data_IF_955161975850
#
_entry.id   IF_955161975850
#
_cell.length_a   1.000
_cell.length_b   1.000
_cell.length_c   1.000
_cell.angle_alpha   90.00
_cell.angle_beta   90.00
_cell.angle_gamma   90.00
#
_symmetry.space_group_name_H-M   'P 1'
#
loop_
_entity.id
_entity.type
_entity.pdbx_description
1 polymer ?
#
# COMPACT_ATOMS: atom_id res chain seq x y z
N UNK A 1 -50.22 -18.59 62.62
CA UNK A 1 -49.96 -19.24 61.35
C UNK A 1 -50.24 -18.23 60.37
N UNK A 2 -49.25 -18.19 59.68
CA UNK A 2 -49.10 -17.14 58.55
C UNK A 2 -47.67 -17.64 58.00
N UNK A 3 -48.04 -18.12 56.47
CA UNK A 3 -46.60 -18.66 56.07
C UNK A 3 -45.96 -17.87 55.33
N UNK A 4 -44.89 -17.59 55.13
CA UNK A 4 -44.11 -16.48 54.34
C UNK A 4 -42.79 -17.61 54.09
N UNK A 5 -42.91 -18.21 52.36
CA UNK A 5 -41.99 -19.08 52.14
C UNK A 5 -40.98 -17.90 50.96
N UNK A 6 -40.33 -17.65 51.98
CA UNK A 6 -38.68 -16.91 51.21
C UNK A 6 -38.36 -17.38 49.58
N UNK A 7 -37.73 -17.09 48.89
CA UNK A 7 -37.58 -17.38 47.36
C UNK A 7 -36.05 -17.34 48.11
N UNK A 8 -35.65 -18.40 48.10
CA UNK A 8 -33.57 -17.86 48.12
C UNK A 8 -32.90 -17.91 46.73
N UNK A 9 -32.91 -16.70 46.73
CA UNK A 9 -32.25 -16.21 45.37
C UNK A 9 -30.33 -17.18 45.12
N UNK A 10 -30.74 -18.01 44.06
CA UNK A 10 -29.11 -18.47 43.95
C UNK A 10 -28.66 -17.62 43.67
N UNK A 11 -27.76 -17.10 44.46
CA UNK A 11 -26.20 -16.64 44.07
C UNK A 11 -25.76 -17.86 43.56
N UNK A 12 -25.43 -17.97 42.27
CA UNK A 12 -24.30 -18.58 41.78
C UNK A 12 -22.98 -17.69 41.14
N UNK A 13 -22.29 -18.20 42.21
CA UNK A 13 -20.53 -17.30 41.39
C UNK A 13 -20.55 -17.48 39.95
N UNK A 14 -20.61 -16.07 40.28
CA UNK A 14 -19.61 -15.56 38.47
C UNK A 14 -18.37 -14.99 38.91
N UNK A 15 -17.52 -15.81 39.19
CA UNK A 15 -15.93 -15.22 39.10
C UNK A 15 -15.13 -16.99 38.94
N UNK A 16 -14.75 -16.77 37.60
CA UNK A 16 -13.43 -16.75 37.06
C UNK A 16 -13.39 -16.86 35.73
N UNK A 17 -13.69 -15.78 34.61
CA UNK A 17 -13.10 -15.69 33.35
C UNK A 17 -11.87 -14.26 33.10
N UNK A 18 -10.98 -15.10 34.38
CA UNK A 18 -9.70 -14.35 33.81
C UNK A 18 -8.87 -15.08 32.57
N UNK A 19 -8.41 -14.29 31.51
CA UNK A 19 -7.79 -13.50 30.59
C UNK A 19 -7.58 -15.55 29.78
N UNK A 20 -8.08 -15.64 29.20
CA UNK A 20 -7.56 -16.54 27.92
C UNK A 20 -6.19 -16.52 27.38
N UNK A 21 -5.73 -15.81 27.14
CA UNK A 21 -5.24 -14.85 26.56
C UNK A 21 -3.62 -14.77 26.94
N UNK A 22 -3.30 -15.18 28.51
CA UNK A 22 -1.91 -15.63 29.43
C UNK A 22 -1.40 -16.69 29.87
N UNK A 23 -2.10 -17.77 28.59
CA UNK A 23 -1.59 -19.03 28.15
C UNK A 23 -1.07 -19.65 26.71
N UNK A 24 -1.94 -19.03 25.80
CA UNK A 24 -1.83 -18.62 24.55
C UNK A 24 -0.35 -18.79 24.36
N UNK A 25 0.55 -19.68 23.32
CA UNK A 25 1.90 -19.55 23.07
C UNK A 25 1.22 -19.17 21.23
N UNK A 26 1.50 -17.83 21.22
CA UNK A 26 1.29 -17.97 19.11
C UNK A 26 2.60 -18.51 18.83
N UNK A 27 2.28 -18.59 17.44
CA UNK A 27 3.81 -19.23 17.22
C UNK A 27 4.16 -18.15 16.33
N UNK A 28 5.97 -18.09 16.13
CA UNK A 28 6.69 -16.86 15.89
C UNK A 28 7.28 -17.63 14.94
N UNK A 29 7.29 -16.53 13.70
CA UNK A 29 8.16 -17.08 12.25
C UNK A 29 8.70 -16.01 11.71
N UNK A 30 9.20 -15.19 12.25
CA UNK A 30 10.13 -13.91 11.59
C UNK A 30 11.54 -14.49 11.88
N UNK A 31 12.26 -14.76 10.48
CA UNK A 31 13.59 -14.85 10.13
C UNK A 31 14.81 -14.12 10.66
N UNK A 32 14.28 -12.62 11.06
CA UNK A 32 15.12 -11.45 11.04
C UNK A 32 15.71 -11.30 9.77
N UNK A 33 16.75 -10.36 9.86
CA UNK A 33 17.32 -9.68 8.71
C UNK A 33 18.97 -10.54 8.54
N UNK A 34 18.98 -10.39 6.85
CA UNK A 34 20.67 -10.43 6.71
C UNK A 34 21.52 -9.56 6.70
N UNK A 35 22.35 -9.40 7.32
CA UNK A 35 22.93 -8.48 7.77
C UNK A 35 23.81 -7.67 6.30
N UNK A 36 23.97 -8.32 5.38
CA UNK A 36 24.51 -8.26 3.99
C UNK A 36 23.29 -7.64 2.89
N UNK A 37 22.12 -8.18 3.22
CA UNK A 37 20.71 -8.09 2.24
C UNK A 37 20.15 -6.67 3.40
N UNK A 38 20.35 -6.27 4.51
CA UNK A 38 20.01 -5.05 5.11
C UNK A 38 21.23 -3.73 4.80
N UNK A 39 22.31 -4.12 4.71
CA UNK A 39 23.24 -3.15 4.67
C UNK A 39 23.24 -2.67 3.07
N UNK A 40 22.55 -3.67 1.75
CA UNK A 40 22.40 -3.12 0.58
C UNK A 40 21.37 -2.83 0.47
N UNK A 41 20.47 -2.91 1.42
CA UNK A 41 19.04 -1.49 0.77
C UNK A 41 18.61 -0.63 1.98
N UNK A 42 20.18 -0.50 2.52
CA UNK A 42 19.35 0.21 3.70
C UNK A 42 19.56 1.53 3.38
N UNK A 43 18.21 2.48 3.11
CA UNK A 43 17.59 4.16 2.95
C UNK A 43 18.41 4.79 4.00
N UNK A 44 19.43 5.86 3.14
CA UNK A 44 20.06 6.80 4.17
C UNK A 44 18.96 7.89 4.26
N UNK A 45 18.45 8.48 5.64
CA UNK A 45 17.47 9.50 5.71
C UNK A 45 18.38 10.58 5.43
N UNK A 46 17.85 11.81 5.22
CA UNK A 46 18.40 12.85 5.29
C UNK A 46 18.48 14.20 5.91
N UNK A 47 19.17 14.60 7.02
CA UNK A 47 19.04 15.40 8.23
C UNK A 47 17.74 16.15 8.12
N UNK A 48 17.33 16.58 7.56
CA UNK A 48 16.21 17.45 6.99
C UNK A 48 15.21 16.59 7.76
N UNK A 49 14.94 15.31 7.18
CA UNK A 49 14.34 14.87 7.57
C UNK A 49 13.29 14.15 9.10
N UNK A 50 14.90 14.71 10.10
CA UNK A 50 14.33 14.45 11.43
C UNK A 50 14.03 15.70 12.35
N UNK A 51 14.45 17.13 11.41
CA UNK A 51 14.56 18.37 11.91
C UNK A 51 13.06 18.55 12.63
N UNK A 52 12.04 18.02 12.44
CA UNK A 52 10.62 18.25 12.57
C UNK A 52 9.55 17.36 12.78
N UNK A 53 10.09 16.51 14.14
CA UNK A 53 9.33 15.13 14.19
C UNK A 53 8.40 15.41 15.25
N UNK A 54 7.22 15.29 15.39
CA UNK A 54 6.43 14.92 16.09
C UNK A 54 7.21 14.58 18.14
N UNK A 55 6.42 14.88 18.69
CA UNK A 55 6.99 14.24 19.70
C UNK A 55 6.37 12.67 20.25
N UNK A 56 5.24 12.41 19.70
CA UNK A 56 4.35 11.47 19.29
C UNK A 56 3.43 11.46 17.75
N UNK A 57 2.99 10.23 17.72
CA UNK A 57 2.80 10.05 15.84
C UNK A 57 1.74 8.83 16.32
N UNK A 58 0.62 8.64 15.74
CA UNK A 58 -0.22 7.57 15.64
C UNK A 58 -0.86 7.23 14.06
N UNK A 59 -0.41 6.22 12.86
CA UNK A 59 -1.13 6.64 11.96
C UNK A 59 -2.48 5.96 11.88
N UNK A 60 -3.06 5.35 12.95
CA UNK A 60 -4.48 5.03 12.57
C UNK A 60 -5.46 6.60 12.95
N UNK A 61 -4.27 7.72 13.32
CA UNK A 61 -5.02 9.17 13.66
C UNK A 61 -5.57 9.78 12.24
N UNK A 62 -4.91 9.44 11.18
CA UNK A 62 -4.83 9.24 9.86
C UNK A 62 -5.94 8.37 8.81
N UNK A 63 -6.18 7.43 9.22
CA UNK A 63 -6.84 6.29 9.17
C UNK A 63 -5.96 5.70 8.16
N UNK A 64 -4.57 5.62 8.36
CA UNK A 64 -4.28 4.38 7.81
C UNK A 64 -3.50 3.24 7.60
N UNK A 65 -4.25 2.86 8.72
CA UNK A 65 -4.20 1.27 9.42
C UNK A 65 -5.34 0.67 9.64
N UNK A 66 -5.58 -0.61 8.85
CA UNK A 66 -6.41 -1.17 9.35
C UNK A 66 -6.48 -2.26 10.47
N UNK A 67 -7.72 -2.65 10.92
CA UNK A 67 -8.29 -3.47 11.89
C UNK A 67 -6.95 -4.61 12.01
N UNK A 68 -6.65 -4.91 13.05
CA UNK A 68 -5.65 -6.31 13.26
C UNK A 68 -6.48 -7.49 13.38
N UNK A 69 -5.71 -8.62 12.74
CA UNK A 69 -6.32 -10.21 12.43
C UNK A 69 -5.70 -10.63 13.26
N UNK A 70 -6.02 -12.15 13.33
CA UNK A 70 -5.34 -13.49 14.01
C UNK A 70 -4.74 -14.00 13.03
N UNK A 71 -3.64 -14.52 13.52
CA UNK A 71 -2.67 -15.26 12.43
C UNK A 71 -3.15 -16.93 13.13
N UNK A 72 -3.74 -16.65 14.34
CA UNK A 72 -3.87 -18.35 15.15
C UNK A 72 -2.40 -19.41 15.26
N UNK A 73 -2.60 -20.44 15.05
CA UNK A 73 -1.40 -21.21 15.45
C UNK A 73 -0.79 -21.69 14.52
N UNK A 74 -0.53 -20.79 13.10
CA UNK A 74 0.28 -20.37 12.17
C UNK A 74 1.66 -19.60 12.65
N UNK A 75 3.05 -19.83 11.95
CA UNK A 75 4.04 -19.04 11.96
C UNK A 75 4.09 -17.96 10.98
N UNK A 76 2.87 -17.31 10.51
CA UNK A 76 2.74 -16.33 9.31
C UNK A 76 2.81 -14.68 9.87
N UNK A 77 3.43 -14.96 11.12
CA UNK A 77 3.07 -13.68 11.50
C UNK A 77 4.19 -12.35 10.56
N UNK A 78 5.10 -12.92 9.63
CA UNK A 78 5.81 -11.84 8.60
C UNK A 78 4.84 -11.87 7.21
N UNK A 79 3.94 -13.09 7.22
CA UNK A 79 2.87 -12.62 5.76
C UNK A 79 1.96 -11.31 6.25
N UNK A 80 1.11 -11.35 7.74
CA UNK A 80 0.56 -10.39 8.34
C UNK A 80 0.97 -9.26 8.45
N UNK A 81 2.32 -8.82 8.96
CA UNK A 81 3.11 -7.52 8.75
C UNK A 81 3.43 -6.81 7.30
N UNK A 82 3.82 -7.54 5.95
CA UNK A 82 3.57 -7.45 4.80
C UNK A 82 2.71 -6.98 4.14
N UNK A 83 1.74 -7.79 4.78
CA UNK A 83 -0.01 -7.26 4.28
C UNK A 83 0.03 -5.74 4.76
N UNK A 84 0.10 -5.89 6.02
CA UNK A 84 -0.72 -4.52 7.07
C UNK A 84 0.35 -3.38 6.21
N UNK A 85 1.37 -3.50 5.90
CA UNK A 85 2.75 -2.66 5.12
C UNK A 85 1.30 -2.71 3.78
N UNK A 86 1.53 -3.36 2.84
CA UNK A 86 0.47 -2.93 1.80
C UNK A 86 -0.89 -2.43 1.95
N UNK A 87 -1.68 -2.79 2.91
CA UNK A 87 -3.09 -2.33 2.92
C UNK A 87 -2.59 -0.50 3.08
N UNK A 88 -1.71 -0.57 4.41
CA UNK A 88 -1.71 1.04 4.71
C UNK A 88 -0.91 1.61 3.75
N UNK A 89 -0.09 1.58 2.92
CA UNK A 89 0.64 1.60 1.33
C UNK A 89 -0.74 2.46 0.51
N UNK A 90 -1.83 1.52 0.18
CA UNK A 90 -2.77 1.63 -0.52
C UNK A 90 -3.91 2.77 -0.27
N UNK A 91 -3.74 2.94 1.49
CA UNK A 91 -4.77 3.70 2.29
C UNK A 91 -4.31 5.01 2.01
N UNK A 92 -2.74 5.59 1.95
CA UNK A 92 -2.26 6.60 2.04
C UNK A 92 -1.60 6.90 0.64
N UNK A 93 -2.03 6.54 -0.40
CA UNK A 93 -2.01 6.71 -1.78
C UNK A 93 -3.60 7.07 -1.93
N UNK A 94 -4.26 7.19 -1.14
CA UNK A 94 -5.92 7.93 -1.28
C UNK A 94 -6.81 6.51 -1.94
N UNK A 95 -6.40 5.33 -2.07
CA UNK A 95 -6.89 4.08 -2.26
C UNK A 95 -8.09 3.36 -1.30
N UNK A 96 -9.12 2.48 -1.77
CA UNK A 96 -10.22 2.05 -0.75
C UNK A 96 -9.31 1.22 0.59
N UNK A 97 -10.19 0.74 1.63
CA UNK A 97 -9.55 0.11 2.65
C UNK A 97 -10.28 -1.33 2.16
N UNK A 98 -9.09 -1.93 1.88
CA UNK A 98 -8.85 -3.68 1.51
C UNK A 98 -8.96 -4.35 2.94
N UNK A 99 -9.26 -5.23 2.64
CA UNK A 99 -9.12 -6.61 3.74
C UNK A 99 -8.36 -7.59 2.93
N UNK A 100 -6.69 -7.47 2.76
CA UNK A 100 -6.34 -8.25 2.01
C UNK A 100 -5.90 -9.59 2.28
N UNK A 101 -5.57 -10.61 1.73
CA UNK A 101 -5.68 -11.94 1.92
C UNK A 101 -3.74 -12.62 2.35
N UNK A 102 -3.92 -12.11 3.61
CA UNK A 102 -2.31 -13.32 4.58
C UNK A 102 -1.98 -14.31 3.52
N UNK A 103 -3.72 -15.61 3.58
CA UNK A 103 -2.85 -16.21 3.25
C UNK A 103 -2.54 -16.65 1.57
N UNK A 104 -2.14 -15.16 0.79
CA UNK A 104 -1.87 -15.62 -0.59
C UNK A 104 -0.87 -15.58 -0.21
N UNK A 105 0.19 -14.77 0.33
CA UNK A 105 1.53 -14.81 0.74
C UNK A 105 1.80 -16.27 1.61
N UNK A 106 0.92 -16.70 2.26
CA UNK A 106 1.47 -17.85 3.08
C UNK A 106 1.38 -19.36 2.24
N UNK A 107 0.44 -19.52 1.12
CA UNK A 107 0.20 -20.34 0.10
C UNK A 107 1.05 -20.09 -1.29
N UNK A 108 1.35 -18.90 -1.17
CA UNK A 108 1.91 -18.43 -3.15
C UNK A 108 2.92 -18.13 -2.56
N UNK A 109 3.65 -17.37 -2.01
CA UNK A 109 5.02 -16.99 -1.64
C UNK A 109 6.00 -17.80 -1.47
N UNK A 110 6.46 -18.92 -2.64
CA UNK A 110 7.41 -19.48 -2.37
C UNK A 110 9.02 -19.31 -2.60
N UNK A 111 9.39 -17.98 -1.71
CA UNK A 111 10.68 -17.61 -1.52
C UNK A 111 10.51 -17.52 0.23
N UNK A 112 9.27 -18.10 0.90
CA UNK A 112 8.89 -17.85 2.21
C UNK A 112 8.86 -19.69 2.55
N UNK A 113 8.21 -19.50 3.95
CA UNK A 113 7.85 -21.11 4.62
C UNK A 113 7.12 -21.35 4.86
N UNK A 114 5.65 -20.47 4.23
CA UNK A 114 4.38 -20.59 4.64
C UNK A 114 4.67 -20.33 6.68
N UNK A 115 3.92 -21.65 6.95
CA UNK A 115 3.49 -21.37 8.58
C UNK A 115 5.02 -21.53 9.24
N UNK A 116 6.65 -22.16 8.40
CA UNK A 116 7.41 -22.36 9.03
C UNK A 116 8.53 -20.85 9.04
N UNK A 117 7.25 -20.08 8.92
CA UNK A 117 8.17 -18.66 8.72
C UNK A 117 8.69 -18.00 7.43
N UNK A 118 8.90 -16.40 7.74
CA UNK A 118 8.83 -15.72 6.75
C UNK A 118 10.06 -14.63 6.87
N UNK A 119 10.33 -13.83 6.55
CA UNK A 119 10.49 -11.97 7.08
C UNK A 119 10.44 -11.17 5.65
N UNK A 120 10.88 -10.13 6.24
CA UNK A 120 10.27 -8.50 5.22
C UNK A 120 10.45 -8.92 3.76
N UNK A 121 11.60 -9.50 3.14
CA UNK A 121 11.69 -9.80 1.66
C UNK A 121 9.93 -10.61 1.22
N UNK A 122 9.49 -10.57 2.04
CA UNK A 122 8.18 -11.10 1.48
C UNK A 122 7.35 -10.12 0.88
N UNK A 123 7.85 -9.03 1.10
CA UNK A 123 7.25 -7.15 0.80
C UNK A 123 7.04 -7.39 -1.19
N UNK A 124 8.65 -7.97 -1.46
CA UNK A 124 8.48 -8.32 -3.06
C UNK A 124 7.38 -8.85 -3.44
N UNK A 125 7.18 -10.03 -2.77
CA UNK A 125 6.11 -10.82 -3.58
C UNK A 125 5.42 -9.75 -4.23
N UNK A 126 4.43 -8.66 -3.82
CA UNK A 126 4.10 -7.58 -4.46
C UNK A 126 4.14 -6.73 -5.84
N UNK A 127 5.63 -7.25 -6.18
CA UNK A 127 5.95 -6.54 -7.30
C UNK A 127 5.50 -6.89 -8.67
N UNK A 128 5.27 -8.27 -8.60
CA UNK A 128 4.86 -8.88 -9.52
C UNK A 128 3.01 -9.50 -9.32
N UNK A 129 3.08 -9.95 -8.61
CA UNK A 129 1.79 -10.69 -8.24
C UNK A 129 0.35 -9.81 -7.91
N UNK A 130 0.76 -9.00 -7.06
CA UNK A 130 -0.24 -7.75 -6.47
C UNK A 130 -1.16 -8.26 -5.73
N UNK A 131 -1.53 -7.85 -4.43
CA UNK A 131 -2.26 -8.39 -3.32
C UNK A 131 -3.97 -9.02 -3.76
N UNK A 132 -4.37 -10.00 -3.46
CA UNK A 132 -5.68 -10.24 -3.52
C UNK A 132 -6.53 -9.81 -2.15
N UNK A 133 -7.56 -9.72 -2.35
CA UNK A 133 -8.64 -9.84 -1.15
C UNK A 133 -8.89 -11.14 -0.39
N UNK A 134 -9.24 -10.69 1.01
CA UNK A 134 -9.16 -11.83 2.03
C UNK A 134 -10.31 -12.88 1.55
N UNK A 135 -11.53 -12.37 0.97
CA UNK A 135 -12.85 -13.41 0.28
C UNK A 135 -11.88 -14.39 -0.68
N UNK A 136 -10.96 -14.25 -1.50
CA UNK A 136 -10.41 -14.67 -2.26
C UNK A 136 -9.80 -16.27 -1.67
N UNK A 137 -9.39 -15.85 -0.93
CA UNK A 137 -8.85 -17.39 -0.30
C UNK A 137 -9.13 -18.01 1.19
N UNK A 138 -9.52 -16.73 1.64
CA UNK A 138 -9.83 -16.87 3.21
C UNK A 138 -8.60 -17.23 3.83
N UNK A 139 -8.73 -17.23 5.29
CA UNK A 139 -7.45 -17.76 6.25
C UNK A 139 -7.42 -18.87 6.74
N UNK A 140 -7.12 -19.73 6.75
CA UNK A 140 -6.72 -21.17 6.74
C UNK A 140 -6.51 -21.35 8.76
N UNK A 141 -7.99 -22.51 9.33
CA UNK A 141 -7.45 -22.44 10.89
C UNK A 141 -6.64 -23.57 10.66
N UNK A 142 -4.97 -22.98 10.94
CA UNK A 142 -3.90 -23.91 11.53
C UNK A 142 -4.16 -24.40 12.89
N UNK A 143 -4.13 -25.70 12.87
CA UNK A 143 -4.05 -26.39 14.14
C UNK A 143 -3.12 -27.11 14.27
N UNK A 144 -1.89 -27.33 13.75
CA UNK A 144 -0.91 -27.69 14.51
C UNK A 144 0.53 -27.22 13.75
N UNK A 145 1.86 -26.38 14.25
CA UNK A 145 3.13 -26.55 13.31
C UNK A 145 3.54 -25.86 12.47
N UNK A 146 4.37 -26.08 11.63
CA UNK A 146 4.70 -25.65 10.84
C UNK A 146 4.33 -27.03 9.34
N UNK A 147 2.96 -26.92 8.74
CA UNK A 147 2.63 -27.71 7.96
C UNK A 147 3.58 -26.72 6.99
N UNK A 148 4.36 -27.92 5.87
CA UNK A 148 4.79 -27.82 4.43
C UNK A 148 3.40 -27.58 3.49
N UNK A 149 2.17 -27.75 3.63
CA UNK A 149 1.45 -27.78 2.70
C UNK A 149 0.93 -26.38 2.92
N UNK A 150 0.04 -26.01 1.72
CA UNK A 150 -0.34 -24.76 1.06
C UNK A 150 -1.79 -25.13 1.19
N UNK A 151 -2.51 -24.70 1.92
CA UNK A 151 -3.81 -24.67 1.64
C UNK A 151 -4.37 -24.06 0.62
N UNK A 152 -4.36 -23.25 -0.41
CA UNK A 152 -4.78 -22.99 -1.61
C UNK A 152 -3.69 -23.04 -2.37
N UNK A 153 -4.49 -23.53 -3.71
CA UNK A 153 -4.18 -23.82 -5.39
C UNK A 153 -3.62 -22.36 -5.70
N UNK A 154 -2.53 -22.08 -5.97
CA UNK A 154 -2.43 -20.73 -6.36
C UNK A 154 -2.87 -20.16 -7.81
N UNK A 155 -2.56 -21.24 -8.23
CA UNK A 155 -2.43 -21.23 -9.87
C UNK A 155 -3.84 -21.34 -10.86
N UNK A 156 -5.01 -21.81 -9.12
CA UNK A 156 -6.53 -22.06 -9.43
C UNK A 156 -7.34 -20.64 -9.17
N UNK A 157 -7.01 -19.81 -8.53
CA UNK A 157 -7.16 -18.52 -8.00
C UNK A 157 -7.91 -17.82 -9.42
N UNK A 158 -8.83 -17.32 -8.83
CA UNK A 158 -9.93 -16.76 -9.85
C UNK A 158 -10.48 -15.17 -9.42
N UNK A 159 -9.73 -15.20 -8.89
CA UNK A 159 -9.44 -13.58 -8.00
C UNK A 159 -8.45 -12.57 -8.80
N UNK A 160 -9.48 -11.30 -9.36
CA UNK A 160 -8.44 -10.19 -9.73
C UNK A 160 -7.39 -9.51 -8.41
N UNK A 161 -6.09 -9.17 -9.02
CA UNK A 161 -5.74 -8.88 -7.70
C UNK A 161 -6.07 -6.67 -7.40
N UNK A 162 -6.09 -6.72 -6.23
CA UNK A 162 -6.66 -4.48 -6.42
C UNK A 162 -4.95 -4.15 -7.02
N UNK A 163 -5.81 -3.03 -8.39
CA UNK A 163 -4.64 -2.51 -8.94
C UNK A 163 -3.34 -2.01 -7.97
N UNK A 164 -2.38 -2.31 -7.36
CA UNK A 164 -1.47 -2.04 -6.77
C UNK A 164 -0.60 -3.20 -6.85
N UNK A 165 0.91 -2.84 -6.66
CA UNK A 165 1.96 -3.16 -6.70
C UNK A 165 2.90 -2.29 -5.72
N UNK A 166 4.02 -3.33 -5.47
CA UNK A 166 4.98 -2.43 -4.28
C UNK A 166 6.54 -2.47 -5.60
N UNK A 167 6.96 -1.86 -5.00
CA UNK A 167 8.34 -1.39 -5.60
C UNK A 167 9.46 -0.87 -4.57
N UNK A 168 10.44 -0.76 -4.62
CA UNK A 168 11.43 0.09 -4.13
C UNK A 168 11.76 -0.36 -2.49
N UNK A 169 12.03 -1.70 -2.31
CA UNK A 169 12.31 -2.08 -1.23
C UNK A 169 13.66 -1.69 -0.21
N UNK A 170 13.15 -0.98 0.81
CA UNK A 170 14.17 -0.72 2.00
C UNK A 170 14.45 -0.69 3.24
N UNK A 171 15.57 -0.73 3.79
CA UNK A 171 15.79 -1.16 5.27
C UNK A 171 15.78 0.27 5.98
N UNK A 172 15.84 0.14 7.07
CA UNK A 172 15.76 1.31 8.31
C UNK A 172 16.90 1.10 8.89
N UNK A 173 17.86 2.18 8.98
CA UNK A 173 18.74 2.16 10.62
C UNK A 173 17.97 2.20 11.75
N UNK A 174 17.84 1.00 12.27
CA UNK A 174 17.18 0.85 13.30
C UNK A 174 17.89 1.21 14.81
N UNK A 175 19.43 1.24 14.51
CA UNK A 175 20.34 1.87 15.62
C UNK A 175 19.87 3.45 15.98
N UNK A 176 19.09 4.05 14.88
CA UNK A 176 18.78 5.08 15.19
C UNK A 176 17.44 5.75 15.13
N UNK A 177 17.14 5.91 16.52
CA UNK A 177 15.57 6.18 16.70
C UNK A 177 14.78 7.17 15.62
N UNK A 178 15.53 8.48 15.70
CA UNK A 178 15.51 9.77 14.83
C UNK A 178 15.15 8.98 13.48
N UNK A 179 16.18 7.93 12.90
CA UNK A 179 16.02 7.28 11.50
C UNK A 179 14.97 6.83 11.45
N UNK A 180 14.10 5.53 12.44
CA UNK A 180 12.95 5.27 12.44
C UNK A 180 11.66 5.91 12.21
N UNK A 181 11.81 7.20 13.36
CA UNK A 181 10.78 7.83 13.16
C UNK A 181 10.80 9.22 11.83
N UNK A 182 11.58 8.93 11.39
CA UNK A 182 11.57 10.05 10.02
C UNK A 182 11.34 8.49 8.75
N UNK A 183 11.55 7.83 8.58
CA UNK A 183 10.94 6.49 7.99
C UNK A 183 9.60 6.39 7.85
N UNK A 184 8.92 5.89 9.60
CA UNK A 184 7.55 5.96 9.86
C UNK A 184 6.70 6.93 9.28
N UNK A 185 7.38 8.34 9.89
CA UNK A 185 6.38 10.06 9.41
C UNK A 185 6.45 10.05 7.82
N UNK A 186 7.63 9.78 6.78
CA UNK A 186 7.41 9.64 5.98
C UNK A 186 6.40 8.75 4.96
N UNK A 187 7.51 7.54 5.24
CA UNK A 187 7.28 6.44 4.35
C UNK A 187 5.84 5.61 4.71
N UNK A 188 5.29 6.02 6.12
CA UNK A 188 4.13 5.00 6.28
C UNK A 188 4.72 3.70 7.12
N UNK A 189 3.51 3.15 8.02
CA UNK A 189 3.41 2.18 8.65
C UNK A 189 4.71 0.86 7.64
N UNK A 190 5.17 -0.02 8.62
CA UNK A 190 6.66 -0.48 7.97
C UNK A 190 6.38 -1.93 8.97
N UNK A 191 7.32 -2.71 8.28
CA UNK A 191 7.84 -3.73 8.44
C UNK A 191 8.39 -3.89 9.50
N UNK A 192 8.18 -4.53 10.70
CA UNK A 192 9.06 -4.15 12.37
C UNK A 192 9.10 -5.74 12.51
N UNK A 193 10.43 -6.47 12.66
CA UNK A 193 10.52 -7.81 13.17
C UNK A 193 11.30 -7.52 14.74
N UNK A 194 10.92 -8.41 15.58
CA UNK A 194 11.65 -8.48 17.22
C UNK A 194 11.79 -9.66 17.57
N UNK A 195 12.63 -9.57 18.36
CA UNK A 195 12.95 -11.02 19.46
C UNK A 195 12.24 -11.02 20.40
N UNK A 196 11.24 -12.32 20.29
CA UNK A 196 10.45 -12.07 21.27
C UNK A 196 10.74 -13.03 22.58
N UNK A 197 10.77 -12.53 23.86
CA UNK A 197 11.06 -13.70 24.98
C UNK A 197 9.84 -13.89 26.09
N UNK A 198 9.78 -15.13 26.78
CA UNK A 198 8.70 -15.63 27.28
C UNK A 198 6.94 -14.53 27.85
N UNK A 199 8.32 -13.59 28.79
CA UNK A 199 7.81 -12.60 29.71
C UNK A 199 6.66 -11.96 28.69
N UNK A 200 7.18 -11.99 27.33
CA UNK A 200 5.96 -10.96 26.23
C UNK A 200 4.92 -11.30 26.11
N UNK A 201 4.35 -12.59 26.33
CA UNK A 201 3.10 -13.24 26.37
C UNK A 201 2.74 -12.95 27.53
N UNK A 202 3.17 -12.76 28.89
CA UNK A 202 2.73 -12.58 30.23
C UNK A 202 1.72 -10.98 29.84
N UNK A 203 3.09 -10.25 29.07
CA UNK A 203 2.61 -8.51 28.90
C UNK A 203 1.47 -8.76 28.02
N UNK A 204 1.48 -9.74 26.94
CA UNK A 204 0.38 -9.57 25.93
C UNK A 204 -0.85 -9.60 26.60
N UNK A 205 -1.38 -10.92 27.53
CA UNK A 205 -2.44 -11.57 27.95
C UNK A 205 -3.04 -10.76 29.38
N UNK A 206 -1.81 -9.39 30.05
CA UNK A 206 -2.43 -9.22 31.69
C UNK A 206 -2.17 -7.52 31.72
N UNK A 207 -1.91 -6.85 30.65
CA UNK A 207 -1.26 -5.93 30.86
C UNK A 207 -2.75 -4.85 30.22
N UNK A 208 -2.68 -3.32 31.05
CA UNK A 208 -3.50 -2.22 30.72
C UNK A 208 -3.08 -1.48 29.43
N UNK A 209 -4.36 -0.76 29.12
CA UNK A 209 -3.90 0.18 27.92
C UNK A 209 -2.90 1.20 28.34
N UNK A 210 -2.01 1.58 27.73
CA UNK A 210 -0.67 2.11 27.38
C UNK A 210 0.54 1.54 28.25
N UNK A 211 0.64 0.82 28.87
CA UNK A 211 1.48 -0.23 29.02
C UNK A 211 2.54 -0.48 27.72
N UNK A 212 3.93 -0.03 28.67
CA UNK A 212 4.97 -0.40 27.47
C UNK A 212 5.86 -2.12 27.85
N UNK A 213 6.09 -2.33 27.00
CA UNK A 213 6.43 -3.74 26.96
C UNK A 213 8.24 -3.59 26.74
N UNK A 214 8.62 -3.81 28.36
CA UNK A 214 10.22 -3.54 28.25
C UNK A 214 10.39 -5.17 28.66
N UNK A 215 11.40 -5.85 28.09
CA UNK A 215 12.15 -7.45 28.15
C UNK A 215 12.73 -7.12 29.61
N UNK A 216 12.28 -7.90 30.68
CA UNK A 216 12.88 -7.80 32.16
C UNK A 216 12.81 -9.24 32.67
N UNK A 217 13.38 -10.14 32.04
CA UNK A 217 13.37 -11.46 31.88
C UNK A 217 12.70 -12.40 30.98
N UNK A 218 13.03 -13.90 31.59
CA UNK A 218 12.03 -15.31 30.09
C UNK A 218 13.62 -15.18 28.98
N UNK A 219 13.19 -16.72 28.80
CA UNK A 219 13.65 -17.13 27.89
C UNK A 219 13.61 -16.40 26.40
N UNK A 220 14.53 -16.93 25.55
CA UNK A 220 14.18 -16.36 23.91
C UNK A 220 13.24 -17.84 23.58
N UNK A 221 12.36 -17.29 23.28
CA UNK A 221 10.85 -17.93 22.10
C UNK A 221 11.20 -17.73 20.51
N UNK A 222 11.43 -16.84 20.07
CA UNK A 222 11.49 -16.85 18.26
C UNK A 222 11.89 -15.48 17.77
N UNK A 223 11.51 -15.51 16.63
CA UNK A 223 11.76 -14.16 16.02
C UNK A 223 10.17 -13.47 15.71
N UNK A 224 9.58 -12.74 16.13
CA UNK A 224 8.42 -12.10 15.56
C UNK A 224 8.16 -10.37 14.70
N UNK A 225 7.05 -10.97 13.73
CA UNK A 225 6.65 -9.37 13.20
C UNK A 225 5.43 -9.01 13.08
N UNK A 226 5.65 -7.88 12.90
CA UNK A 226 4.67 -6.47 13.17
C UNK A 226 4.50 -5.50 12.68
N UNK A 227 2.92 -4.87 12.69
CA UNK A 227 3.66 -3.45 11.38
C UNK A 227 3.81 -2.35 12.77
N UNK A 228 4.35 -1.98 12.47
CA UNK A 228 5.03 -0.28 13.29
C UNK A 228 4.13 0.78 12.77
N UNK A 229 3.45 1.32 13.59
CA UNK A 229 2.53 2.08 13.45
C UNK A 229 2.94 3.77 14.29
N UNK A 230 3.83 3.83 14.77
CA UNK A 230 3.67 5.19 15.42
C UNK A 230 4.70 5.00 16.74
N UNK A 231 5.04 6.37 17.21
CA UNK A 231 5.89 6.38 18.60
C UNK A 231 5.01 7.21 19.89
N UNK A 232 5.88 7.56 20.41
CA UNK A 232 5.55 8.42 22.12
C UNK A 232 7.41 8.66 22.88
N UNK A 233 7.69 9.73 22.34
CA UNK A 233 8.86 9.96 23.10
C UNK A 233 8.42 9.95 24.53
N UNK A 234 7.30 10.35 25.36
CA UNK A 234 7.31 10.23 26.66
C UNK A 234 7.42 9.00 26.95
N UNK A 235 7.00 7.99 26.94
CA UNK A 235 6.77 6.43 26.87
C UNK A 235 8.27 6.05 26.25
N UNK A 236 9.03 6.49 25.58
CA UNK A 236 9.99 6.28 24.84
C UNK A 236 10.22 4.59 24.09
N UNK A 237 8.99 4.53 23.20
CA UNK A 237 8.20 3.30 22.94
C UNK A 237 7.88 3.59 21.37
N UNK A 238 8.17 2.36 20.60
CA UNK A 238 6.94 2.24 19.30
C UNK A 238 5.68 1.80 19.64
N UNK A 239 4.36 2.11 18.99
CA UNK A 239 3.23 1.98 18.91
C UNK A 239 3.37 0.45 17.11
N UNK A 240 3.24 -0.74 17.75
CA UNK A 240 3.22 -1.48 17.21
C UNK A 240 1.45 -2.56 16.82
N UNK A 241 1.02 -2.48 15.56
CA UNK A 241 -0.21 -3.42 15.34
C UNK A 241 0.09 -4.87 15.46
N UNK A 242 0.01 -5.58 16.03
CA UNK A 242 -0.13 -7.24 16.04
C UNK A 242 -0.72 -7.79 15.08
N UNK A 243 -1.20 -9.09 14.90
CA UNK A 243 -1.65 -10.16 14.26
C UNK A 243 -2.27 -11.44 15.39
N UNK A 244 -2.39 -10.88 16.90
CA UNK A 244 -3.15 -12.09 17.69
C UNK A 244 -4.36 -11.24 17.82
N UNK A 245 -5.01 -11.02 17.16
CA UNK A 245 -6.91 -10.96 17.26
C UNK A 245 -7.03 -9.41 17.67
N UNK A 246 -8.37 -8.84 17.11
CA UNK A 246 -8.86 -7.38 17.00
C UNK A 246 -8.90 -6.98 18.18
N UNK A 247 -9.56 -8.21 19.17
CA UNK A 247 -9.51 -6.87 20.71
C UNK A 247 -8.19 -7.50 21.59
N UNK A 248 -6.70 -7.80 21.33
CA UNK A 248 -6.25 -8.76 21.80
C UNK A 248 -5.13 -7.87 22.59
N UNK A 249 -4.14 -7.97 23.45
CA UNK A 249 -3.29 -7.22 23.99
C UNK A 249 -4.01 -5.95 24.89
N UNK A 250 -2.64 -5.25 25.53
CA UNK A 250 -2.56 -4.23 26.09
C UNK A 250 -4.03 -2.94 26.29
N UNK A 251 -3.99 -3.02 24.92
CA UNK A 251 -4.53 -1.46 24.00
C UNK A 251 -6.24 -2.55 23.80
N UNK A 252 -6.38 -3.43 23.93
CA UNK A 252 -7.91 -3.82 23.58
C UNK A 252 -8.31 -3.61 21.90
N UNK A 253 -6.96 -3.13 21.26
CA UNK A 253 -7.33 -3.15 19.94
C UNK A 253 -6.26 -3.60 18.77
N UNK A 254 -5.77 -4.97 18.89
CA UNK A 254 -4.45 -5.76 19.00
C UNK A 254 -3.33 -5.30 18.83
N UNK A 255 -3.22 -3.90 19.50
CA UNK A 255 -1.79 -2.96 19.23
C UNK A 255 -1.37 -3.35 20.72
N UNK A 256 0.31 -2.74 20.86
CA UNK A 256 0.65 -2.56 21.98
C UNK A 256 1.75 -1.61 21.85
N UNK A 257 2.44 -1.08 23.00
CA UNK A 257 3.79 -0.33 23.24
C UNK A 257 5.18 -1.08 23.47
N UNK A 258 6.21 -1.42 22.30
CA UNK A 258 7.52 -1.49 22.46
C UNK A 258 8.52 -0.52 23.13
N UNK A 259 9.09 -0.85 23.77
CA UNK A 259 10.15 0.24 24.15
C UNK A 259 11.23 0.41 23.31
N UNK A 260 11.47 1.39 22.75
CA UNK A 260 12.81 1.38 22.12
C UNK A 260 14.31 0.95 22.88
N UNK A 261 14.39 1.31 24.21
CA UNK A 261 15.38 1.17 24.99
C UNK A 261 15.44 -0.69 25.27
N UNK A 262 16.61 -1.31 25.24
CA UNK A 262 16.61 -3.10 24.93
C UNK A 262 16.62 -3.53 23.21
N UNK A 263 16.59 -2.25 22.39
CA UNK A 263 16.31 -2.80 21.08
C UNK A 263 17.06 -1.98 19.99
N UNK A 264 17.40 -0.38 20.84
CA UNK A 264 18.66 0.12 19.89
C UNK A 264 19.95 -0.84 19.87
N UNK A 265 20.40 -0.71 18.63
CA UNK A 265 21.61 -2.04 18.19
C UNK A 265 21.64 -2.90 18.20
N UNK A 266 20.59 -3.36 17.90
CA UNK A 266 20.52 -5.15 17.93
C UNK A 266 20.01 -5.20 16.39
N UNK A 267 20.34 -6.28 15.48
CA UNK A 267 19.75 -6.45 14.49
C UNK A 267 18.26 -7.42 14.68
N UNK A 268 18.80 -7.93 15.75
CA UNK A 268 17.39 -8.17 16.67
C UNK A 268 15.76 -7.62 16.21
N UNK A 269 16.52 -6.14 16.17
CA UNK A 269 15.35 -5.42 15.33
C UNK A 269 15.40 -4.77 14.34
N UNK A 270 14.71 -5.39 13.36
CA UNK A 270 14.53 -4.86 12.01
C UNK A 270 13.52 -3.97 11.34
N UNK A 271 13.74 -3.07 10.37
CA UNK A 271 12.74 -2.44 9.68
C UNK A 271 12.80 -2.36 8.51
N UNK A 272 11.73 -2.38 7.72
CA UNK A 272 11.87 -2.67 5.95
C UNK A 272 10.70 -2.01 5.86
N UNK A 273 10.49 -1.02 4.43
CA UNK A 273 8.95 -0.40 3.93
C UNK A 273 9.33 -0.87 2.39
N UNK A 274 8.40 -0.96 1.25
CA UNK A 274 8.36 -0.39 0.01
C UNK A 274 7.43 0.48 -0.27
N UNK A 275 7.73 1.29 -1.72
CA UNK A 275 7.12 2.20 -2.26
C UNK A 275 5.84 1.94 -3.03
N UNK A 276 4.61 2.07 -3.02
CA UNK A 276 3.61 1.69 -4.02
C UNK A 276 3.48 2.14 -5.26
N UNK A 277 2.85 1.45 -5.92
CA UNK A 277 3.10 1.91 -7.62
C UNK A 277 1.25 1.06 -7.88
N UNK A 278 0.68 2.41 -8.00
CA UNK A 278 -1.00 1.94 -8.43
C UNK A 278 -0.52 1.36 -10.04
N UNK A 279 -1.15 0.29 -10.30
CA UNK A 279 -1.14 -0.04 -11.79
C UNK A 279 -2.30 0.41 -12.68
N UNK A 280 -3.34 1.54 -11.84
CA UNK A 280 -4.33 2.39 -12.79
C UNK A 280 -3.63 3.14 -12.96
N UNK A 281 -3.19 3.86 -14.14
CA UNK A 281 -2.60 5.58 -14.33
C UNK A 281 -4.01 6.21 -13.74
N UNK A 282 -3.98 7.53 -13.14
CA UNK A 282 -4.69 8.13 -12.82
C UNK A 282 -5.40 8.93 -14.50
N UNK A 283 -7.24 8.81 -14.34
CA UNK A 283 -7.77 9.00 -15.61
C UNK A 283 -7.47 9.68 -16.36
N UNK A 284 -7.39 9.77 -17.81
CA UNK A 284 -7.35 10.93 -18.46
C UNK A 284 -8.16 11.77 -18.28
N UNK A 285 -7.80 12.99 -17.64
CA UNK A 285 -8.81 14.61 -17.48
C UNK A 285 -8.05 15.24 -18.05
N UNK A 286 -6.88 15.54 -18.85
CA UNK A 286 -6.15 16.70 -19.46
C UNK A 286 -5.65 16.29 -20.49
N UNK A 287 -5.56 17.14 -21.69
CA UNK A 287 -4.93 17.38 -22.70
C UNK A 287 -4.11 18.24 -22.66
N UNK A 288 -2.66 18.72 -22.49
CA UNK A 288 -2.12 20.09 -23.05
C UNK A 288 -1.29 20.00 -24.10
N UNK A 289 -1.54 21.49 -25.17
CA UNK A 289 -1.12 21.23 -26.22
C UNK A 289 0.20 21.96 -25.97
N UNK A 290 1.34 21.10 -27.06
CA UNK A 290 2.99 21.28 -27.24
C UNK A 290 3.17 22.07 -28.39
N UNK A 291 2.97 21.30 -29.40
CA UNK A 291 3.76 22.44 -30.59
C UNK A 291 2.51 22.09 -31.87
N UNK A 292 2.29 23.36 -32.49
CA UNK A 292 2.81 24.26 -32.96
C UNK A 292 2.42 25.58 -31.49
N UNK A 293 3.23 26.20 -31.31
CA UNK A 293 3.11 27.62 -29.97
C UNK A 293 2.67 28.34 -31.05
N UNK A 294 1.66 28.90 -30.51
CA UNK A 294 1.29 30.62 -30.63
C UNK A 294 0.12 30.69 -32.09
N UNK A 295 0.63 31.49 -33.06
CA UNK A 295 0.10 31.27 -34.07
C UNK A 295 0.63 31.24 -35.58
N UNK A 296 2.09 30.41 -35.72
CA UNK A 296 2.91 30.91 -37.02
C UNK A 296 2.05 30.93 -38.02
N UNK A 297 3.33 31.27 -38.89
CA UNK A 297 2.89 30.91 -40.47
C UNK A 297 4.04 30.08 -41.20
N UNK A 298 3.57 29.07 -41.84
CA UNK A 298 3.90 27.26 -41.87
C UNK A 298 4.33 27.16 -43.44
N UNK A 299 5.52 27.11 -43.96
CA UNK A 299 5.53 26.53 -45.28
C UNK A 299 5.51 24.89 -45.89
N UNK A 300 5.65 24.78 -44.64
CA UNK A 300 5.12 23.07 -44.16
C UNK A 300 4.10 22.40 -43.79
N UNK A 301 4.04 21.31 -43.71
CA UNK A 301 2.92 20.77 -42.60
C UNK A 301 3.76 20.26 -41.59
N UNK A 302 2.94 20.87 -40.58
CA UNK A 302 2.92 20.55 -39.20
C UNK A 302 3.68 19.29 -38.60
N UNK A 303 4.11 19.39 -37.53
CA UNK A 303 3.85 17.86 -36.23
C UNK A 303 2.85 18.39 -35.00
N UNK A 304 2.02 18.17 -35.07
CA UNK A 304 1.48 18.77 -33.92
C UNK A 304 1.70 17.51 -33.05
N UNK A 305 1.98 17.98 -31.34
CA UNK A 305 2.09 17.58 -30.27
C UNK A 305 1.42 17.98 -29.32
N UNK A 306 1.38 16.87 -27.90
CA UNK A 306 0.68 17.59 -26.82
C UNK A 306 1.18 16.57 -25.31
N UNK A 307 0.24 16.57 -24.84
CA UNK A 307 0.97 15.52 -23.37
C UNK A 307 -0.76 15.44 -22.85
N UNK A 308 -0.60 13.88 -22.21
CA UNK A 308 -1.92 13.80 -21.28
C UNK A 308 -2.03 13.37 -19.94
N UNK A 309 -2.26 13.65 -19.30
CA UNK A 309 -2.04 13.53 -17.37
C UNK A 309 -2.20 12.49 -17.17
N UNK A 310 -2.90 11.51 -17.93
CA UNK A 310 -3.67 9.98 -17.35
C UNK A 310 -3.86 9.34 -18.70
N UNK A 311 -4.05 8.03 -18.05
CA UNK A 311 -4.81 6.77 -18.85
C UNK A 311 -3.94 5.95 -19.17
N UNK A 312 -4.39 4.88 -19.43
CA UNK A 312 -3.49 3.59 -19.50
C UNK A 312 -3.50 3.43 -20.84
N UNK A 313 -4.61 3.31 -21.74
CA UNK A 313 -5.30 2.96 -23.18
C UNK A 313 -5.51 4.36 -23.92
N UNK A 314 -4.62 5.04 -24.07
CA UNK A 314 -5.16 6.48 -25.13
C UNK A 314 -5.12 6.75 -26.35
N UNK A 315 -6.13 6.72 -27.06
CA UNK A 315 -6.71 7.44 -28.34
C UNK A 315 -6.83 8.61 -28.28
N UNK A 316 -6.65 9.32 -29.82
CA UNK A 316 -6.24 10.62 -29.82
C UNK A 316 -6.84 10.67 -31.19
N UNK A 317 -7.95 12.24 -31.35
CA UNK A 317 -7.97 12.72 -32.37
C UNK A 317 -7.17 14.15 -32.56
N UNK A 318 -6.86 14.46 -33.89
CA UNK A 318 -6.43 16.42 -34.28
C UNK A 318 -7.81 17.03 -34.89
N UNK A 319 -8.30 17.94 -34.45
CA UNK A 319 -9.34 18.27 -35.05
C UNK A 319 -8.49 19.40 -35.89
N UNK A 320 -9.12 20.06 -36.98
CA UNK A 320 -8.82 21.14 -37.58
C UNK A 320 -10.06 21.80 -38.32
N UNK A 321 -10.10 22.70 -38.06
CA UNK A 321 -11.59 24.25 -38.58
C UNK A 321 -11.10 25.24 -39.08
N UNK A 322 -11.25 25.93 -40.42
CA UNK A 322 -11.51 27.29 -40.85
C UNK A 322 -11.85 28.35 -39.50
N UNK A 323 -12.92 27.63 -38.47
CA UNK A 323 -13.26 28.50 -37.16
C UNK A 323 -12.77 27.68 -35.94
N UNK A 324 -12.44 28.90 -35.39
CA UNK A 324 -12.51 28.92 -33.82
C UNK A 324 -13.49 28.35 -32.75
N UNK A 325 -14.56 28.02 -33.17
CA UNK A 325 -15.79 27.61 -32.57
C UNK A 325 -15.58 26.08 -33.19
N UNK A 326 -15.29 25.55 -34.20
CA UNK A 326 -15.27 24.12 -34.74
C UNK A 326 -16.29 24.06 -35.08
N UNK A 327 -17.75 24.80 -35.76
CA UNK A 327 -18.75 24.62 -35.85
C UNK A 327 -18.91 23.42 -37.11
N UNK A 328 -17.77 23.79 -37.70
CA UNK A 328 -17.54 22.50 -39.05
C UNK A 328 -15.79 22.60 -38.70
N UNK A 329 -15.13 21.28 -38.80
CA UNK A 329 -13.86 20.26 -38.45
C UNK A 329 -13.48 19.30 -39.47
N UNK A 330 -12.73 19.41 -39.73
CA UNK A 330 -11.74 17.77 -40.32
C UNK A 330 -11.29 17.41 -39.23
N UNK A 331 -11.01 15.81 -38.83
CA UNK A 331 -11.07 14.90 -37.91
C UNK A 331 -9.98 13.70 -38.58
N UNK A 332 -8.99 13.78 -38.29
CA UNK A 332 -8.05 12.77 -38.10
C UNK A 332 -9.10 11.94 -37.96
N UNK A 333 -10.12 11.29 -37.20
CA UNK A 333 -10.09 10.23 -36.48
C UNK A 333 -11.85 9.93 -37.79
N UNK A 334 -12.13 10.97 -38.03
CA UNK A 334 -13.58 10.84 -39.07
C UNK A 334 -13.20 10.66 -40.21
N UNK A 335 -12.50 11.71 -40.88
CA UNK A 335 -11.93 11.71 -42.12
C UNK A 335 -10.55 10.87 -43.02
N UNK A 336 -9.29 10.70 -41.69
CA UNK A 336 -9.00 9.93 -42.37
C UNK A 336 -8.80 8.62 -41.96
N UNK A 337 -10.21 8.30 -41.04
CA UNK A 337 -10.16 6.90 -40.49
C UNK A 337 -9.15 6.26 -40.08
N UNK A 338 -8.04 7.29 -39.04
CA UNK A 338 -7.01 7.50 -38.46
C UNK A 338 -7.25 7.96 -36.88
N UNK A 339 -7.20 6.71 -35.94
CA UNK A 339 -7.09 6.81 -34.58
C UNK A 339 -5.65 6.88 -34.12
N UNK A 340 -4.63 7.81 -33.28
CA UNK A 340 -3.71 8.39 -33.25
C UNK A 340 -3.08 7.52 -31.13
N UNK A 341 -2.46 6.87 -31.47
CA UNK A 341 -2.15 6.15 -29.80
C UNK A 341 -0.64 7.18 -29.20
N UNK A 342 -0.56 7.72 -30.15
CA UNK A 342 1.04 8.64 -29.65
C UNK A 342 1.01 10.19 -29.21
N UNK A 343 1.43 10.99 -28.73
CA UNK A 343 1.19 12.18 -28.15
C UNK A 343 1.70 12.92 -29.25
N UNK A 344 1.54 12.82 -30.53
CA UNK A 344 1.92 13.31 -31.77
C UNK A 344 1.29 13.20 -32.84
N UNK A 345 1.22 14.00 -34.01
CA UNK A 345 0.30 13.11 -35.05
C UNK A 345 1.24 14.33 -36.35
N UNK A 346 1.66 13.88 -37.87
CA UNK A 346 2.77 14.58 -38.50
C UNK A 346 1.31 15.00 -39.66
N UNK A 347 1.06 16.20 -39.87
CA UNK A 347 0.28 16.73 -41.29
C UNK A 347 0.85 15.32 -42.45
N UNK A 348 -0.43 15.08 -43.10
CA UNK A 348 0.35 14.42 -44.37
C UNK A 348 0.19 15.71 -45.64
N UNK A 349 1.20 15.49 -46.21
CA UNK A 349 1.25 16.48 -47.34
C UNK A 349 -0.11 16.48 -48.22
N UNK A 350 -0.95 15.71 -48.62
CA UNK A 350 -2.05 15.44 -48.52
C UNK A 350 -3.46 16.27 -48.23
N UNK A 351 -3.45 16.05 -46.84
CA UNK A 351 -4.45 17.28 -45.85
C UNK A 351 -4.16 18.46 -45.82
N UNK A 352 -2.17 19.03 -45.96
CA UNK A 352 -1.76 20.09 -46.11
C UNK A 352 -1.74 21.30 -47.51
N UNK A 353 -2.17 20.03 -48.53
CA UNK A 353 -2.37 20.66 -49.94
C UNK A 353 -3.58 21.02 -50.12
N UNK A 354 -4.49 20.75 -49.48
CA UNK A 354 -6.10 21.20 -49.20
C UNK A 354 -6.24 22.46 -49.04
N UNK A 355 -5.27 22.84 -47.90
CA UNK A 355 -5.57 24.07 -47.12
C UNK A 355 -5.05 25.11 -47.90
N UNK A 356 -5.51 26.45 -48.67
CA UNK A 356 -5.44 27.40 -49.31
C UNK A 356 -4.32 28.24 -48.59
N UNK A 357 -3.25 28.82 -49.48
CA UNK A 357 -2.34 29.52 -49.00
C UNK A 357 -2.97 30.87 -48.47
N UNK A 358 -2.70 31.52 -47.30
CA UNK A 358 -2.80 32.61 -46.25
C UNK A 358 -3.57 32.32 -45.52
N UNK A 359 -4.42 30.64 -45.84
CA UNK A 359 -5.55 30.78 -44.69
C UNK A 359 -5.19 30.51 -43.16
N UNK A 360 -5.71 31.01 -41.95
CA UNK A 360 -5.96 30.13 -40.78
C UNK A 360 -6.54 29.46 -40.56
N UNK A 361 -5.78 28.24 -39.88
CA UNK A 361 -5.69 27.07 -39.33
C UNK A 361 -6.10 27.28 -37.86
N UNK A 362 -7.64 26.68 -37.55
CA UNK A 362 -7.57 26.46 -36.02
C UNK A 362 -7.26 24.89 -35.78
N UNK A 363 -7.10 24.27 -34.44
CA UNK A 363 -6.50 23.06 -34.00
C UNK A 363 -6.69 22.91 -32.44
N UNK A 364 -6.81 21.84 -32.33
CA UNK A 364 -7.20 21.35 -30.94
C UNK A 364 -7.49 19.59 -31.16
N UNK A 365 -7.12 18.72 -30.01
CA UNK A 365 -6.62 17.52 -29.60
C UNK A 365 -7.49 16.68 -28.78
N UNK A 366 -8.41 15.87 -29.09
CA UNK A 366 -9.45 14.94 -28.56
C UNK A 366 -8.72 13.70 -28.06
N UNK A 367 -9.01 12.86 -26.81
CA UNK A 367 -8.86 12.08 -26.54
C UNK A 367 -9.71 11.06 -25.32
N UNK A 368 -9.25 9.58 -25.42
CA UNK A 368 -10.37 9.19 -24.55
C UNK A 368 -9.46 7.97 -24.06
N UNK A 369 -9.29 7.54 -22.77
CA UNK A 369 -8.52 6.35 -22.45
C UNK A 369 -9.98 5.06 -22.67
N UNK A 370 -9.37 4.34 -23.62
CA UNK A 370 -10.34 3.12 -24.04
C UNK A 370 -10.55 1.84 -22.91
N UNK A 371 -9.61 2.00 -21.70
CA UNK A 371 -10.08 1.20 -20.91
C UNK A 371 -11.40 1.47 -19.72
N UNK A 372 -11.59 3.07 -20.36
CA UNK A 372 -12.24 3.66 -19.37
C UNK A 372 -13.72 3.55 -19.60
N UNK A 373 -14.92 3.09 -18.67
CA UNK A 373 -16.06 2.85 -18.68
C UNK A 373 -17.38 3.50 -17.70
N UNK A 374 -18.00 4.53 -18.40
CA UNK A 374 -18.28 4.81 -19.76
C UNK A 374 -17.02 5.41 -20.44
N UNK A 375 -16.56 5.38 -22.01
CA UNK A 375 -15.92 6.24 -22.58
C UNK A 375 -16.17 7.84 -22.24
N UNK A 376 -15.35 8.45 -21.58
CA UNK A 376 -15.14 9.73 -21.79
C UNK A 376 -14.40 10.48 -22.53
N UNK A 377 -14.69 11.62 -23.39
CA UNK A 377 -13.92 12.14 -24.14
C UNK A 377 -13.50 13.73 -23.99
N UNK A 378 -12.04 13.62 -23.65
CA UNK A 378 -11.27 14.81 -23.06
C UNK A 378 -11.17 15.81 -24.30
N UNK A 379 -10.97 16.95 -24.28
CA UNK A 379 -10.47 18.01 -25.13
C UNK A 379 -9.53 18.64 -24.58
N UNK A 380 -8.42 18.88 -25.74
CA UNK A 380 -7.47 19.89 -25.23
C UNK A 380 -8.09 21.30 -24.06
N UNK A 381 -7.48 21.68 -23.17
CA UNK A 381 -7.66 22.66 -22.52
C UNK A 381 -7.29 24.35 -23.21
N UNK A 382 -6.75 24.51 -24.65
CA UNK A 382 -6.61 24.98 -25.03
C UNK A 382 -6.94 24.73 -26.85
N UNK A 383 -7.32 26.25 -27.81
CA UNK A 383 -6.92 25.80 -29.08
C UNK A 383 -6.32 27.10 -29.53
N UNK A 384 -5.35 26.11 -30.56
CA UNK A 384 -4.26 27.27 -31.50
C UNK A 384 -4.71 26.82 -32.73
N UNK A 385 -3.45 27.58 -33.26
CA UNK A 385 -3.92 28.36 -34.71
C UNK A 385 -2.74 28.14 -35.50
N UNK A 386 -2.65 28.08 -36.60
CA UNK A 386 -1.73 28.68 -37.27
C UNK A 386 -2.03 29.28 -39.08
N UNK A 387 -1.31 29.84 -40.15
CA UNK A 387 -0.98 30.10 -40.90
C UNK A 387 -0.46 29.22 -41.92
N UNK A 388 -1.34 28.91 -43.19
CA UNK A 388 -0.14 27.86 -44.44
C UNK A 388 0.35 29.23 -45.03
N UNK A 389 1.77 29.78 -45.43
CA UNK A 389 2.00 30.21 -46.63
C UNK A 389 1.90 29.78 -47.59
#
# INVERSE_FOLDING_TARGET
MKTLSLAIAVFGLWLANGNAWAQERFPLGDWGFDPIEYQATLKHMPPSAKATLPSSFDWRTLGAVTTAKDQGYCGSCWAFAVTGVMESKILLAGGPSYNLAEEQQVSCNLSMGGCCGGNYFALQYWYSNGPLEEPCTGYADYHTGCPTETNVACGSLQCEPAPYHSTGLFTVNTGSVDDMKASLYQDGPAYFSYQVYSDFFTFWGTRSPGAVYRQASGAYEGGHAVLIIGWDNSKQAWLCKNSWGATGGPNSDGTFWIAWSGHASSLAFGMANVDLVPLQEPELSQISLVSPTGTPTLGSPPTFMWTADGGSNNAFAVDLSYYQDFRTYWCTYVNLRQTIYSENWMMPASVWNKIPSGKRVYWKVRGADLDSQPLTIIYSNEVRSFYRQ
#
